data_IF_203925674464
#
_entry.id   IF_203925674464
#
_cell.length_a   1.000
_cell.length_b   1.000
_cell.length_c   1.000
_cell.angle_alpha   90.00
_cell.angle_beta   90.00
_cell.angle_gamma   90.00
#
_symmetry.space_group_name_H-M   'P 1'
#
loop_
_entity.id
_entity.type
_entity.pdbx_description
1 polymer ?
#
# COMPACT_ATOMS: atom_id res chain seq x y z
N UNK A 1 31.72 -2.92 -19.76
CA UNK A 1 31.84 -1.96 -20.93
C UNK A 1 32.18 -0.55 -20.74
N UNK A 2 33.01 0.06 -21.26
CA UNK A 2 33.30 1.53 -21.28
C UNK A 2 32.20 2.44 -20.64
N UNK A 3 32.45 3.35 -19.83
CA UNK A 3 31.36 3.92 -19.14
C UNK A 3 30.75 4.81 -19.82
N UNK A 4 29.37 4.45 -19.88
CA UNK A 4 28.27 5.18 -20.60
C UNK A 4 27.87 3.89 -21.99
N UNK A 5 28.27 3.11 -21.89
CA UNK A 5 27.82 2.13 -22.98
C UNK A 5 27.55 0.57 -22.83
N UNK A 6 26.60 0.06 -23.63
CA UNK A 6 25.90 -1.69 -22.84
C UNK A 6 25.75 -2.09 -24.38
N UNK A 7 25.84 -3.41 -24.28
CA UNK A 7 25.36 -4.64 -25.24
C UNK A 7 26.52 -5.31 -25.80
N UNK A 8 26.28 -6.46 -26.40
CA UNK A 8 27.47 -6.91 -27.44
C UNK A 8 28.79 -5.86 -27.97
N UNK A 9 29.90 -6.02 -27.66
CA UNK A 9 30.87 -5.03 -28.08
C UNK A 9 30.65 -3.53 -27.54
N UNK A 10 29.88 -3.89 -26.62
CA UNK A 10 29.68 -2.13 -25.69
C UNK A 10 29.24 -0.61 -26.87
N UNK A 11 28.52 -1.46 -27.95
CA UNK A 11 28.02 -0.94 -29.60
C UNK A 11 27.32 0.23 -29.07
N UNK A 12 26.11 0.24 -27.85
CA UNK A 12 25.45 1.01 -27.94
C UNK A 12 25.63 2.03 -26.65
N UNK A 13 24.98 3.56 -26.44
CA UNK A 13 25.17 4.25 -25.28
C UNK A 13 24.20 4.58 -24.38
N UNK A 14 24.52 4.23 -22.82
CA UNK A 14 23.14 4.45 -21.83
C UNK A 14 22.95 6.05 -22.43
N UNK A 15 21.77 5.88 -21.68
CA UNK A 15 20.99 7.33 -21.89
C UNK A 15 20.60 7.82 -20.58
N UNK A 16 21.52 7.64 -19.36
CA UNK A 16 21.21 8.04 -17.82
C UNK A 16 21.62 9.20 -18.26
N UNK A 17 20.55 10.34 -17.39
CA UNK A 17 20.83 11.94 -17.55
C UNK A 17 21.60 11.92 -15.80
N UNK A 18 22.51 13.19 -16.32
CA UNK A 18 23.73 13.45 -15.19
C UNK A 18 24.66 12.15 -14.52
N UNK A 19 24.81 11.92 -15.50
CA UNK A 19 26.21 11.22 -15.15
C UNK A 19 25.92 9.51 -14.76
N UNK A 20 24.81 9.23 -15.14
CA UNK A 20 23.82 7.64 -14.26
C UNK A 20 24.63 7.05 -14.68
N UNK A 21 25.09 5.58 -13.63
CA UNK A 21 25.59 4.12 -14.34
C UNK A 21 24.50 3.54 -14.72
N UNK A 22 24.86 2.26 -16.01
CA UNK A 22 23.77 1.21 -16.49
C UNK A 22 24.29 0.21 -16.36
N UNK A 23 23.75 -0.42 -16.40
CA UNK A 23 23.99 -2.48 -16.48
C UNK A 23 24.68 -2.62 -17.97
N UNK A 24 26.08 -2.91 -18.29
CA UNK A 24 26.76 -3.65 -19.49
C UNK A 24 25.88 -4.14 -20.06
N UNK A 25 24.76 -4.94 -19.32
CA UNK A 25 24.22 -6.01 -20.41
C UNK A 25 23.36 -5.36 -21.26
N UNK A 26 21.90 -4.61 -20.64
CA UNK A 26 21.11 -3.91 -21.03
C UNK A 26 21.04 -2.58 -21.04
N UNK A 27 21.78 -1.87 -20.85
CA UNK A 27 21.89 -0.48 -20.50
C UNK A 27 20.64 -0.01 -19.79
N UNK A 28 20.20 -0.35 -18.93
CA UNK A 28 19.22 0.19 -18.11
C UNK A 28 20.17 0.82 -16.86
N UNK A 29 19.34 2.22 -16.22
CA UNK A 29 20.57 2.76 -15.38
C UNK A 29 20.30 2.13 -14.56
N UNK A 30 21.23 2.33 -13.18
CA UNK A 30 21.80 1.28 -11.98
C UNK A 30 20.89 2.61 -11.38
N UNK A 31 19.89 2.14 -10.35
CA UNK A 31 19.21 3.33 -9.31
C UNK A 31 20.39 3.54 -7.92
N UNK A 32 20.29 4.71 -7.73
CA UNK A 32 21.25 5.43 -6.93
C UNK A 32 22.36 4.99 -6.94
N UNK A 33 23.11 4.88 -8.55
CA UNK A 33 24.51 4.87 -9.06
C UNK A 33 24.30 6.52 -9.75
N UNK A 34 23.60 7.12 -9.29
CA UNK A 34 23.95 8.63 -10.19
C UNK A 34 25.15 9.84 -9.49
N UNK A 35 25.05 10.70 -10.32
CA UNK A 35 26.11 11.75 -10.06
C UNK A 35 25.43 12.44 -8.23
N UNK A 36 25.96 12.91 -7.63
CA UNK A 36 26.00 13.69 -6.28
C UNK A 36 24.71 14.76 -6.56
N UNK A 37 23.81 14.93 -5.63
CA UNK A 37 22.68 15.62 -6.42
C UNK A 37 21.60 15.02 -6.94
N UNK A 38 22.01 13.95 -7.25
CA UNK A 38 20.64 13.06 -8.56
C UNK A 38 19.89 12.20 -7.87
N UNK A 39 18.41 11.75 -8.33
CA UNK A 39 17.56 10.37 -7.73
C UNK A 39 17.03 9.97 -9.28
N UNK A 40 16.29 8.67 -8.78
CA UNK A 40 15.30 8.64 -9.56
C UNK A 40 16.10 7.51 -10.65
N UNK A 41 15.51 6.53 -11.58
CA UNK A 41 15.69 5.27 -12.25
C UNK A 41 16.53 6.07 -13.18
N UNK A 42 16.53 7.29 -14.11
CA UNK A 42 17.29 7.22 -14.86
C UNK A 42 18.06 8.75 -14.28
N UNK A 43 17.83 9.06 -12.94
CA UNK A 43 18.99 10.29 -12.30
C UNK A 43 18.16 11.46 -13.09
N UNK A 44 16.63 11.50 -13.47
CA UNK A 44 16.29 12.97 -13.81
C UNK A 44 15.90 13.61 -12.52
N UNK A 45 16.11 13.62 -11.25
CA UNK A 45 15.71 14.14 -10.22
C UNK A 45 16.60 14.29 -9.23
N UNK A 46 16.47 15.90 -9.23
CA UNK A 46 17.58 16.36 -8.53
C UNK A 46 17.34 16.70 -6.84
N UNK A 47 18.14 16.22 -5.77
CA UNK A 47 17.51 16.19 -4.61
C UNK A 47 17.80 17.39 -3.50
N UNK A 48 18.45 18.16 -4.08
CA UNK A 48 18.97 19.49 -2.86
C UNK A 48 17.57 20.65 -3.32
N UNK A 49 16.67 20.20 -2.89
CA UNK A 49 15.60 21.79 -2.64
C UNK A 49 14.98 21.78 -1.70
N UNK A 50 15.59 21.33 -0.63
CA UNK A 50 14.90 21.25 1.31
C UNK A 50 16.01 20.43 2.23
N UNK A 51 17.18 20.42 1.83
CA UNK A 51 18.41 19.81 3.15
C UNK A 51 17.84 18.22 3.31
N UNK A 52 17.53 17.39 2.77
CA UNK A 52 17.45 16.11 2.08
C UNK A 52 18.71 15.70 1.44
N UNK A 53 19.96 15.09 1.74
CA UNK A 53 20.80 14.71 1.02
C UNK A 53 20.30 13.10 0.13
N UNK A 54 20.96 12.61 -0.91
CA UNK A 54 20.74 11.67 -1.73
C UNK A 54 20.80 10.69 -1.10
N UNK A 55 21.29 10.77 0.27
CA UNK A 55 22.09 9.42 1.12
C UNK A 55 21.63 9.28 1.86
N UNK A 56 20.30 9.34 2.65
CA UNK A 56 19.21 8.25 2.58
C UNK A 56 19.21 6.93 2.51
N UNK A 57 20.23 6.11 2.50
CA UNK A 57 20.05 4.27 2.34
C UNK A 57 19.35 4.42 3.72
N UNK A 58 18.46 4.65 4.22
CA UNK A 58 17.58 4.09 5.41
C UNK A 58 17.46 2.76 5.55
N UNK A 59 18.60 2.30 6.28
CA UNK A 59 19.13 1.35 7.39
C UNK A 59 18.76 1.70 8.57
N UNK A 60 17.61 2.37 9.16
CA UNK A 60 17.45 2.64 10.25
C UNK A 60 16.09 2.50 10.61
N UNK A 61 15.52 1.29 10.62
CA UNK A 61 15.04 0.46 11.49
C UNK A 61 15.40 0.57 12.53
N UNK A 62 15.49 1.23 13.40
CA UNK A 62 15.16 0.98 15.31
C UNK A 62 15.13 2.12 16.23
N UNK A 63 14.61 2.76 16.70
CA UNK A 63 13.94 2.96 18.30
C UNK A 63 15.05 3.80 18.69
N UNK A 64 13.91 5.21 19.02
CA UNK A 64 14.35 6.20 20.22
C UNK A 64 16.10 6.40 20.86
N UNK A 65 15.55 7.70 21.52
CA UNK A 65 16.14 8.63 22.24
C UNK A 65 17.82 9.25 22.09
N UNK A 66 17.28 10.88 22.41
CA UNK A 66 18.02 11.45 23.85
C UNK A 66 19.30 11.41 23.68
N UNK A 67 19.93 12.91 23.23
CA UNK A 67 21.04 13.29 23.73
C UNK A 67 22.09 13.13 24.90
N UNK A 68 23.28 12.75 24.02
CA UNK A 68 24.76 12.39 25.05
C UNK A 68 25.56 13.04 24.78
N UNK A 69 26.37 14.13 25.80
CA UNK A 69 27.64 14.54 25.26
C UNK A 69 28.82 13.58 25.36
N UNK A 70 29.45 14.57 25.08
CA UNK A 70 31.08 13.60 24.43
C UNK A 70 31.80 13.37 25.66
N UNK A 71 32.59 12.09 25.64
CA UNK A 71 33.52 11.57 26.99
C UNK A 71 34.18 10.12 25.84
N UNK A 72 35.88 11.01 26.33
CA UNK A 72 36.34 10.09 25.95
C UNK A 72 36.41 8.35 26.43
N UNK A 73 37.66 7.50 26.18
CA UNK A 73 38.49 6.56 26.43
C UNK A 73 38.26 5.15 26.33
N UNK A 74 38.86 4.40 25.77
CA UNK A 74 39.88 3.25 26.32
C UNK A 74 39.51 1.89 25.19
N UNK A 75 40.46 1.65 24.21
CA UNK A 75 41.03 -0.25 24.22
C UNK A 75 40.70 -1.16 24.40
N UNK A 76 40.94 -1.87 23.55
CA UNK A 76 41.04 -3.44 23.20
C UNK A 76 40.03 -4.56 22.67
N UNK A 77 40.08 -5.19 21.86
CA UNK A 77 41.54 -6.21 21.44
C UNK A 77 40.68 -7.62 22.13
N UNK A 78 40.24 -8.33 21.43
CA UNK A 78 40.41 -10.28 21.62
C UNK A 78 39.68 -10.91 20.19
N UNK A 79 40.71 -11.48 19.82
CA UNK A 79 40.24 -12.15 18.51
C UNK A 79 39.10 -13.58 19.19
N UNK A 80 38.47 -14.38 18.79
CA UNK A 80 38.16 -15.67 19.00
C UNK A 80 37.51 -16.29 17.57
N UNK A 81 38.07 -17.02 17.10
CA UNK A 81 37.70 -17.90 15.75
C UNK A 81 37.49 -19.45 17.06
N UNK A 82 36.12 -19.98 16.79
CA UNK A 82 35.91 -21.21 17.28
C UNK A 82 35.32 -21.87 16.23
N UNK A 83 35.89 -23.34 15.73
CA UNK A 83 35.19 -23.94 14.70
C UNK A 83 34.80 -24.79 15.13
N UNK A 84 33.51 -25.14 15.02
CA UNK A 84 32.72 -26.67 15.54
C UNK A 84 32.40 -26.52 14.30
N UNK A 85 32.76 -28.21 13.71
CA UNK A 85 32.61 -28.66 13.02
C UNK A 85 31.29 -30.51 13.40
N UNK A 86 30.33 -30.57 12.91
CA UNK A 86 29.66 -31.90 12.83
C UNK A 86 27.90 -31.87 13.36
N UNK A 87 27.11 -32.57 12.76
CA UNK A 87 27.18 -33.04 11.73
C UNK A 87 25.96 -33.66 11.81
N UNK A 88 25.63 -34.81 10.34
CA UNK A 88 24.76 -35.60 10.05
C UNK A 88 23.32 -34.55 9.98
N UNK A 89 22.36 -35.40 9.28
CA UNK A 89 21.89 -35.82 8.01
C UNK A 89 21.04 -35.57 7.51
N UNK A 90 20.19 -35.42 6.70
CA UNK A 90 18.77 -36.53 5.56
C UNK A 90 18.86 -35.75 4.77
N UNK A 91 19.15 -36.89 3.79
CA UNK A 91 19.17 -36.99 2.42
C UNK A 91 17.67 -36.67 1.88
N UNK A 92 17.47 -35.16 1.61
CA UNK A 92 16.49 -34.62 0.51
C UNK A 92 17.55 -34.71 -1.16
N UNK A 93 16.68 -35.91 -1.46
CA UNK A 93 17.18 -36.23 -2.88
C UNK A 93 16.81 -35.00 -4.00
N UNK A 94 17.63 -34.48 -4.34
CA UNK A 94 17.32 -33.28 -5.21
C UNK A 94 16.48 -33.90 -6.67
N UNK A 95 15.56 -33.56 -6.68
CA UNK A 95 15.16 -33.90 -7.57
C UNK A 95 14.99 -32.73 -8.63
N UNK A 96 16.06 -32.49 -10.17
CA UNK A 96 16.73 -32.02 -10.78
C UNK A 96 15.22 -31.59 -11.69
N UNK A 97 14.36 -30.70 -10.78
CA UNK A 97 13.40 -30.23 -12.10
C UNK A 97 14.11 -29.50 -13.13
N UNK A 98 14.37 -29.94 -14.20
CA UNK A 98 14.50 -29.16 -15.46
C UNK A 98 13.26 -28.43 -15.68
N UNK A 99 13.39 -27.47 -15.69
CA UNK A 99 12.11 -26.37 -16.50
C UNK A 99 12.69 -26.32 -17.69
N UNK A 100 11.78 -27.36 -18.43
CA UNK A 100 11.07 -26.91 -19.87
C UNK A 100 10.60 -26.06 -19.65
N UNK A 101 11.38 -24.77 -20.59
CA UNK A 101 11.41 -23.57 -20.79
C UNK A 101 9.44 -23.38 -21.39
N UNK A 102 8.45 -23.13 -20.66
CA UNK A 102 7.08 -22.32 -21.58
C UNK A 102 7.36 -21.10 -20.97
N UNK A 103 7.93 -20.20 -22.00
CA UNK A 103 7.66 -18.65 -21.51
C UNK A 103 6.43 -18.32 -22.12
N UNK A 104 5.56 -18.49 -21.25
CA UNK A 104 3.45 -18.09 -20.48
C UNK A 104 3.85 -17.00 -19.97
N UNK A 105 4.97 -15.98 -19.81
CA UNK A 105 4.99 -15.27 -19.17
C UNK A 105 4.35 -13.66 -19.98
N UNK A 106 3.62 -14.05 -21.18
CA UNK A 106 2.98 -13.31 -21.66
C UNK A 106 1.30 -13.01 -21.54
N UNK A 107 1.23 -14.23 -20.56
CA UNK A 107 -0.72 -14.51 -20.13
C UNK A 107 -0.99 -13.40 -19.25
N UNK A 108 -0.18 -13.51 -18.39
CA UNK A 108 -0.26 -12.66 -17.05
C UNK A 108 -0.23 -11.20 -17.25
N UNK A 109 0.32 -10.75 -18.37
CA UNK A 109 0.70 -9.35 -19.12
C UNK A 109 -0.62 -8.94 -19.97
N UNK A 110 -1.21 -9.89 -20.70
CA UNK A 110 -2.32 -10.08 -21.41
C UNK A 110 -3.63 -9.88 -20.49
N UNK A 111 -3.81 -10.51 -19.48
CA UNK A 111 -4.78 -10.46 -18.40
C UNK A 111 -4.54 -9.30 -17.95
N UNK A 112 -3.47 -8.41 -17.01
CA UNK A 112 -3.38 -7.03 -16.75
C UNK A 112 -4.17 -6.43 -18.18
N UNK A 113 -3.33 -6.04 -18.78
CA UNK A 113 -3.72 -5.13 -19.89
C UNK A 113 -5.43 -5.37 -20.06
N UNK A 114 -5.98 -6.75 -20.09
CA UNK A 114 -7.56 -6.85 -20.65
C UNK A 114 -8.32 -6.32 -19.13
N UNK A 115 -7.89 -6.27 -18.03
CA UNK A 115 -8.54 -5.51 -17.57
C UNK A 115 -8.16 -4.26 -17.32
N UNK A 116 -7.18 -3.49 -17.47
CA UNK A 116 -6.95 -2.13 -17.59
C UNK A 116 -7.67 -1.18 -18.94
N UNK A 117 -7.84 -1.92 -19.91
CA UNK A 117 -8.92 -1.40 -21.00
C UNK A 117 -10.30 -2.06 -20.27
N UNK A 118 -10.43 -2.74 -20.03
CA UNK A 118 -12.00 -2.60 -19.50
C UNK A 118 -12.57 -1.70 -17.97
N UNK A 119 -11.63 -0.97 -17.77
CA UNK A 119 -12.15 -0.01 -16.53
C UNK A 119 -12.66 0.77 -17.13
N UNK A 120 -14.55 0.74 -17.81
CA UNK A 120 -15.37 1.74 -18.31
C UNK A 120 -15.80 2.55 -17.38
N UNK A 121 -15.97 3.70 -17.85
CA UNK A 121 -16.33 5.03 -16.81
C UNK A 121 -17.87 4.13 -16.12
N UNK A 122 -18.50 4.49 -14.90
CA UNK A 122 -19.02 3.82 -14.55
C UNK A 122 -20.56 5.56 -14.46
N UNK A 123 -21.53 5.01 -14.77
CA UNK A 123 -22.46 6.06 -14.14
C UNK A 123 -22.37 6.31 -12.36
N UNK A 124 -23.23 8.02 -12.31
CA UNK A 124 -22.76 8.33 -10.55
C UNK A 124 -24.13 7.34 -9.68
N UNK A 125 -23.26 6.96 -8.99
CA UNK A 125 -23.71 5.75 -7.99
C UNK A 125 -23.40 4.45 -8.40
N UNK A 126 -22.37 4.13 -9.20
CA UNK A 126 -21.89 2.42 -9.34
C UNK A 126 -19.76 2.90 -9.70
N UNK A 127 -19.50 1.37 -9.06
CA UNK A 127 -18.01 1.42 -9.57
C UNK A 127 -17.82 0.35 -9.83
N UNK A 128 -16.46 0.32 -10.05
CA UNK A 128 -15.87 -1.31 -10.04
C UNK A 128 -16.22 -1.67 -11.57
N UNK A 129 -15.57 -2.98 -10.90
CA UNK A 129 -15.51 -3.64 -12.54
C UNK A 129 -17.05 -3.77 -13.07
N UNK A 130 -17.01 -4.20 -13.96
CA UNK A 130 -18.41 -3.86 -14.77
C UNK A 130 -19.87 -3.15 -14.45
N UNK A 131 -19.13 -1.86 -13.61
CA UNK A 131 -20.20 -1.26 -12.67
C UNK A 131 -20.95 -1.69 -11.75
N UNK A 132 -20.71 -2.70 -11.42
CA UNK A 132 -21.64 -3.69 -10.27
C UNK A 132 -21.87 -3.43 -9.17
N UNK A 133 -20.99 -2.55 -8.24
CA UNK A 133 -20.51 -1.85 -7.71
C UNK A 133 -21.65 -0.80 -6.69
N UNK A 134 -22.16 -0.10 -6.26
CA UNK A 134 -23.16 0.35 -5.53
C UNK A 134 -22.33 1.62 -4.34
N UNK A 135 -22.68 2.91 -4.99
CA UNK A 135 -21.29 4.10 -4.15
C UNK A 135 -22.77 4.56 -2.97
N UNK A 136 -21.98 4.38 -2.18
CA UNK A 136 -22.68 4.90 -0.90
C UNK A 136 -21.98 5.68 -0.35
N UNK A 137 -21.21 7.00 -0.90
CA UNK A 137 -20.93 8.57 -0.60
C UNK A 137 -22.27 9.39 -0.50
N UNK A 138 -21.54 10.20 0.71
CA UNK A 138 -22.75 11.38 1.06
C UNK A 138 -23.39 12.07 -0.45
N UNK A 139 -22.16 12.27 -1.19
CA UNK A 139 -22.35 13.11 -2.56
C UNK A 139 -21.58 12.27 -3.29
N UNK A 140 -22.72 11.59 -4.37
CA UNK A 140 -23.05 10.39 -5.06
C UNK A 140 -21.74 10.90 -6.37
N UNK A 141 -21.88 12.23 -6.87
CA UNK A 141 -20.68 12.41 -7.59
C UNK A 141 -19.45 12.86 -7.36
N UNK A 142 -18.91 12.97 -6.24
CA UNK A 142 -17.46 12.59 -5.91
C UNK A 142 -17.09 11.24 -5.40
N UNK A 143 -17.98 9.94 -5.87
CA UNK A 143 -17.98 8.86 -5.56
C UNK A 143 -16.36 8.98 -7.24
N UNK A 144 -15.52 7.51 -6.79
CA UNK A 144 -14.58 7.56 -7.61
C UNK A 144 -15.22 5.97 -8.52
N UNK A 145 -15.65 5.84 -9.57
CA UNK A 145 -16.33 5.08 -10.78
C UNK A 145 -14.93 3.95 -10.58
N UNK A 146 -13.80 4.03 -10.38
CA UNK A 146 -12.91 2.65 -10.32
C UNK A 146 -13.12 1.73 -9.25
N UNK A 147 -12.57 2.92 -7.86
CA UNK A 147 -12.34 2.31 -6.45
C UNK A 147 -13.71 2.14 -5.73
N UNK A 148 -14.38 3.39 -6.04
CA UNK A 148 -15.66 3.99 -4.85
C UNK A 148 -15.24 4.58 -3.84
N UNK A 149 -14.03 5.11 -3.51
CA UNK A 149 -13.58 6.14 -2.61
C UNK A 149 -14.17 7.29 -2.99
N UNK A 150 -14.72 7.92 -1.74
CA UNK A 150 -15.57 9.72 -2.08
C UNK A 150 -14.43 10.10 -1.21
N UNK A 151 -13.96 10.92 -2.73
CA UNK A 151 -13.08 12.36 -2.92
C UNK A 151 -13.56 13.20 -1.92
N UNK A 152 -14.87 13.44 -1.22
CA UNK A 152 -14.76 14.36 -0.11
C UNK A 152 -16.35 14.21 0.19
N UNK A 153 -16.92 14.95 1.11
CA UNK A 153 -18.10 14.55 2.00
C UNK A 153 -18.37 13.34 2.84
N UNK A 154 -17.50 11.95 2.36
CA UNK A 154 -17.44 10.71 3.03
C UNK A 154 -18.75 9.72 2.81
N UNK A 155 -19.19 9.16 3.66
CA UNK A 155 -20.04 8.20 3.68
C UNK A 155 -21.39 8.52 3.62
N UNK A 156 -22.30 8.15 3.20
CA UNK A 156 -23.75 7.90 3.43
C UNK A 156 -24.52 7.87 4.88
N UNK A 157 -25.36 8.07 5.64
CA UNK A 157 -25.66 7.38 7.21
C UNK A 157 -25.85 6.17 6.79
N UNK A 158 -25.44 5.49 7.62
CA UNK A 158 -25.52 3.67 7.81
C UNK A 158 -24.50 3.35 7.39
N UNK A 159 -23.45 3.66 6.65
CA UNK A 159 -21.82 3.56 6.00
C UNK A 159 -20.90 3.60 6.40
N UNK A 160 -19.35 3.12 6.67
CA UNK A 160 -17.95 3.93 6.65
C UNK A 160 -17.68 3.35 5.84
N UNK A 161 -16.34 3.45 6.38
CA UNK A 161 -14.86 3.05 5.15
C UNK A 161 -14.50 3.97 4.43
N UNK A 162 -13.09 3.63 3.78
CA UNK A 162 -12.70 4.72 2.43
C UNK A 162 -13.45 4.55 1.30
N UNK A 163 -14.38 3.44 0.75
CA UNK A 163 -14.95 3.73 -0.33
C UNK A 163 -16.31 3.66 0.38
N UNK A 164 -17.08 3.57 1.38
CA UNK A 164 -17.87 3.26 1.72
C UNK A 164 -19.21 1.93 1.92
N UNK A 165 -18.61 0.87 1.93
CA UNK A 165 -19.36 -0.46 1.79
C UNK A 165 -19.35 -1.29 2.79
N UNK A 166 -18.75 -0.67 3.70
CA UNK A 166 -18.88 -0.93 5.25
C UNK A 166 -20.60 -0.47 5.91
N UNK A 167 -21.27 -1.55 5.85
CA UNK A 167 -22.72 -0.78 6.49
C UNK A 167 -22.39 -0.71 8.16
N UNK A 168 -22.98 0.40 8.66
CA UNK A 168 -22.88 0.18 10.71
C UNK A 168 -22.83 -0.89 10.86
N UNK A 169 -21.88 -1.21 12.17
CA UNK A 169 -21.72 -2.56 13.14
C UNK A 169 -23.21 -2.43 13.73
N UNK A 170 -23.58 -3.72 14.11
CA UNK A 170 -25.10 -3.76 14.77
C UNK A 170 -24.94 -2.87 16.04
N UNK A 171 -25.95 -2.03 16.54
CA UNK A 171 -26.20 -1.46 17.74
C UNK A 171 -25.62 0.21 17.30
N UNK A 172 -25.34 0.56 15.84
CA UNK A 172 -24.80 2.02 15.53
C UNK A 172 -25.39 2.49 14.39
N UNK A 173 -25.98 3.16 14.50
CA UNK A 173 -26.59 4.38 12.84
C UNK A 173 -25.90 5.92 12.91
N UNK A 174 -26.14 6.46 11.81
CA UNK A 174 -25.98 7.47 11.54
C UNK A 174 -24.95 7.87 10.83
N UNK A 175 -24.21 9.39 10.43
CA UNK A 175 -23.37 9.32 9.84
C UNK A 175 -21.97 8.84 10.37
N UNK A 176 -21.07 8.68 9.49
CA UNK A 176 -19.83 8.09 9.97
C UNK A 176 -20.26 6.70 11.43
N UNK A 177 -20.99 6.47 11.46
CA UNK A 177 -21.76 5.90 12.55
C UNK A 177 -21.42 5.65 13.64
N UNK A 178 -21.98 7.45 14.43
CA UNK A 178 -21.31 7.79 15.42
C UNK A 178 -22.06 7.64 16.43
N UNK A 179 -23.61 8.00 15.81
CA UNK A 179 -24.86 7.36 16.66
C UNK A 179 -24.55 5.52 17.68
N UNK A 180 -25.41 5.96 19.06
CA UNK A 180 -25.38 4.61 19.54
C UNK A 180 -27.05 4.08 19.34
N UNK A 181 -27.73 2.78 19.48
CA UNK A 181 -28.69 2.62 19.26
C UNK A 181 -28.91 2.00 20.78
N UNK A 182 -30.51 2.54 21.38
CA UNK A 182 -30.79 1.85 22.52
C UNK A 182 -31.81 0.90 22.16
N UNK A 183 -32.24 0.28 21.01
CA UNK A 183 -33.45 -0.72 21.02
C UNK A 183 -32.87 -2.07 21.91
N UNK A 184 -34.57 -2.18 22.69
CA UNK A 184 -34.44 -3.36 23.68
C UNK A 184 -33.08 -4.51 22.51
N UNK A 185 -33.80 -4.98 21.53
CA UNK A 185 -32.44 -5.64 20.51
C UNK A 185 -31.57 -4.80 19.70
N UNK A 186 -30.42 -4.36 19.82
CA UNK A 186 -29.96 -3.56 18.33
C UNK A 186 -29.85 -4.14 17.36
N UNK A 187 -29.99 -5.35 17.29
CA UNK A 187 -30.04 -6.03 15.52
C UNK A 187 -31.11 -5.72 14.70
N UNK A 188 -32.06 -4.60 15.75
CA UNK A 188 -33.41 -4.18 14.65
C UNK A 188 -33.47 -2.83 14.68
N UNK A 189 -31.89 -2.11 15.43
CA UNK A 189 -32.19 -0.80 14.87
C UNK A 189 -31.99 -0.59 13.29
N UNK A 190 -32.03 0.22 12.95
CA UNK A 190 -31.64 0.95 11.37
C UNK A 190 -30.44 1.74 11.68
N UNK A 191 -29.72 1.33 10.43
CA UNK A 191 -28.15 1.79 10.49
C UNK A 191 -27.93 3.60 10.10
N UNK A 192 -29.74 3.57 9.66
CA UNK A 192 -29.35 5.02 8.58
C UNK A 192 -29.96 5.97 9.88
N UNK A 193 -30.84 5.55 10.36
CA UNK A 193 -31.95 6.94 11.07
C UNK A 193 -32.06 6.24 12.78
N UNK A 194 -31.32 5.30 13.17
CA UNK A 194 -31.55 4.59 14.55
C UNK A 194 -33.11 4.10 14.75
N UNK A 195 -33.57 4.18 14.41
CA UNK A 195 -34.85 3.17 14.82
C UNK A 195 -35.35 2.34 14.97
N UNK A 196 -35.88 2.09 15.80
CA UNK A 196 -35.98 0.84 15.49
C UNK A 196 -37.50 -0.22 15.83
N UNK A 197 -36.91 -1.33 14.68
CA UNK A 197 -38.29 -1.71 13.93
C UNK A 197 -39.25 -2.88 14.76
N UNK A 198 -38.95 -3.56 16.15
CA UNK A 198 -39.74 -3.53 16.85
C UNK A 198 -39.04 -4.28 17.91
N UNK A 199 -39.74 -4.21 18.94
CA UNK A 199 -39.58 -4.46 20.89
C UNK A 199 -38.93 -3.00 21.31
N UNK A 200 -39.60 -1.95 20.59
CA UNK A 200 -39.11 -0.80 21.71
C UNK A 200 -37.95 -0.24 22.10
N UNK A 201 -37.50 0.51 23.05
CA UNK A 201 -36.86 1.03 24.17
C UNK A 201 -35.82 -0.13 24.84
N UNK A 202 -34.75 -0.36 24.82
CA UNK A 202 -33.96 -0.04 26.48
C UNK A 202 -34.44 0.29 27.86
N UNK A 203 -34.56 -0.10 28.79
CA UNK A 203 -34.74 0.27 29.94
C UNK A 203 -34.02 1.90 29.87
N UNK A 204 -34.65 3.09 30.50
CA UNK A 204 -34.71 4.43 30.51
C UNK A 204 -34.10 4.71 29.17
N UNK A 205 -34.45 4.33 27.66
CA UNK A 205 -34.68 5.02 26.94
C UNK A 205 -36.17 5.25 26.16
N UNK A 206 -36.39 6.05 24.97
CA UNK A 206 -38.25 6.16 24.92
C UNK A 206 -37.77 7.00 23.45
N UNK A 207 -38.88 6.69 22.92
CA UNK A 207 -39.13 7.64 21.32
C UNK A 207 -39.24 6.64 20.10
N UNK A 208 -38.92 6.98 19.42
CA UNK A 208 -39.04 6.29 18.30
C UNK A 208 -37.61 5.58 18.24
N UNK A 209 -36.98 6.08 17.76
CA UNK A 209 -35.52 5.64 17.75
C UNK A 209 -34.59 5.68 19.37
N UNK A 210 -35.17 5.67 19.98
CA UNK A 210 -34.76 5.20 21.50
C UNK A 210 -33.93 5.83 21.99
N UNK A 211 -33.23 7.83 21.99
CA UNK A 211 -32.28 8.42 22.16
C UNK A 211 -32.74 9.50 23.17
N UNK A 212 -33.85 9.19 23.96
CA UNK A 212 -34.36 9.81 24.67
C UNK A 212 -34.31 9.22 26.41
N UNK A 213 -33.38 9.69 27.32
CA UNK A 213 -33.89 9.05 28.16
C UNK A 213 -33.75 9.76 29.43
#
# INVERSE_FOLDING_TARGET
CPHGTFGINCAKKCHCLNNGKCYSENGICITGKCSHGYRGHNCQSGCHKFGFDCDDDDDDDDDDTVAVTAGDDDDGGDDNDDDGSGGDGDAATAAAATVDGNDDDNDDYILIMVLLLNISVCRQGSYGLNCKETCHCAIVTKCNHITGVCSSGGCAPGYVGSNCHQVCSVGRFGSSCTGTCHCADNKKCNSVSGVCSSGGCAAGYQGSNCQTG
#
